data_IF_930235242259
#
_entry.id   IF_930235242259
#
_cell.length_a   1.000
_cell.length_b   1.000
_cell.length_c   1.000
_cell.angle_alpha   90.00
_cell.angle_beta   90.00
_cell.angle_gamma   90.00
#
_symmetry.space_group_name_H-M   'P 1'
#
loop_
_entity.id
_entity.type
_entity.pdbx_description
1 polymer ?
#
# COMPACT_ATOMS: atom_id res chain seq x y z
N UNK A 1 -33.39 -54.44 -53.49
CA UNK A 1 -31.98 -53.97 -53.94
C UNK A 1 -32.29 -52.16 -53.55
N UNK A 2 -31.62 -51.82 -52.33
CA UNK A 2 -32.06 -50.58 -51.87
C UNK A 2 -29.86 -49.97 -52.07
N UNK A 3 -29.68 -49.28 -52.73
CA UNK A 3 -28.38 -48.45 -52.69
C UNK A 3 -27.94 -47.51 -52.13
N UNK A 4 -27.37 -47.57 -50.82
CA UNK A 4 -27.06 -46.74 -49.82
C UNK A 4 -25.60 -46.04 -50.95
N UNK A 5 -25.98 -44.43 -51.15
CA UNK A 5 -24.89 -43.61 -51.50
C UNK A 5 -24.21 -42.75 -50.43
N UNK A 6 -22.98 -43.04 -50.20
CA UNK A 6 -22.24 -42.69 -48.65
C UNK A 6 -21.73 -40.79 -49.86
N UNK A 7 -22.17 -40.23 -48.83
CA UNK A 7 -21.58 -38.76 -48.99
C UNK A 7 -20.76 -38.50 -47.79
N UNK A 8 -19.25 -38.25 -48.82
CA UNK A 8 -18.05 -37.95 -47.72
C UNK A 8 -17.99 -36.57 -47.67
N UNK A 9 -18.56 -36.18 -46.23
CA UNK A 9 -18.31 -34.46 -46.18
C UNK A 9 -16.96 -34.43 -45.47
N UNK A 10 -16.35 -33.97 -46.22
CA UNK A 10 -14.98 -32.80 -45.83
C UNK A 10 -14.70 -31.71 -45.18
N UNK A 11 -15.15 -31.90 -43.76
CA UNK A 11 -15.19 -30.66 -43.38
C UNK A 11 -13.84 -29.95 -43.06
N UNK A 12 -13.83 -28.72 -43.84
CA UNK A 12 -12.58 -28.17 -43.81
C UNK A 12 -12.49 -27.35 -42.21
N UNK A 13 -11.13 -27.41 -41.16
CA UNK A 13 -11.18 -26.84 -40.25
C UNK A 13 -10.57 -25.88 -40.37
N UNK A 14 -11.45 -24.42 -40.30
CA UNK A 14 -10.43 -23.47 -40.48
C UNK A 14 -9.72 -23.01 -38.78
N UNK A 15 -8.41 -23.20 -39.07
CA UNK A 15 -8.03 -22.53 -37.67
C UNK A 15 -8.08 -20.75 -38.12
N UNK A 16 -8.97 -20.43 -36.73
CA UNK A 16 -8.69 -19.26 -37.08
C UNK A 16 -7.95 -18.34 -35.83
N UNK A 17 -6.55 -18.00 -36.69
CA UNK A 17 -5.56 -17.33 -35.51
C UNK A 17 -6.43 -15.81 -35.92
N UNK A 18 -7.00 -15.43 -35.16
CA UNK A 18 -7.08 -13.83 -35.34
C UNK A 18 -7.83 -12.79 -33.68
N UNK A 19 -7.43 -13.31 -32.78
CA UNK A 19 -7.28 -12.27 -31.27
C UNK A 19 -6.20 -11.82 -31.01
N UNK A 20 -4.94 -12.56 -31.57
CA UNK A 20 -3.97 -12.27 -30.53
C UNK A 20 -2.64 -11.19 -31.58
N UNK A 21 -2.52 -11.40 -32.43
CA UNK A 21 -2.29 -9.88 -33.47
C UNK A 21 -2.78 -8.38 -33.20
N UNK A 22 -4.11 -8.62 -32.99
CA UNK A 22 -4.80 -7.15 -33.12
C UNK A 22 -4.70 -6.70 -31.68
N UNK A 23 -4.36 -7.50 -30.69
CA UNK A 23 -4.60 -6.82 -29.39
C UNK A 23 -2.67 -6.62 -29.24
N UNK A 24 -1.81 -7.21 -29.83
CA UNK A 24 -0.27 -6.38 -29.88
C UNK A 24 -0.40 -5.31 -30.71
N UNK A 25 -1.19 -5.14 -32.08
CA UNK A 25 -0.43 -4.37 -32.32
C UNK A 25 -1.32 -3.03 -31.80
N UNK A 26 -2.43 -3.26 -31.42
CA UNK A 26 -3.15 -1.45 -30.10
C UNK A 26 -1.94 -1.30 -29.02
N UNK A 27 -1.30 -2.17 -28.72
CA UNK A 27 -0.61 -2.32 -27.42
C UNK A 27 0.50 -1.23 -27.97
N UNK A 28 1.03 -1.68 -29.07
CA UNK A 28 2.15 -0.72 -29.45
C UNK A 28 1.62 0.51 -29.78
N UNK A 29 0.70 0.85 -30.85
CA UNK A 29 0.22 2.21 -30.96
C UNK A 29 -0.01 2.87 -29.65
N UNK A 30 -0.41 2.21 -28.59
CA UNK A 30 -0.65 3.15 -27.51
C UNK A 30 0.20 3.67 -26.59
N UNK A 31 1.71 2.64 -26.94
CA UNK A 31 3.39 2.68 -26.33
C UNK A 31 3.32 4.32 -27.05
N UNK A 32 3.26 4.13 -28.17
CA UNK A 32 3.33 5.36 -29.16
C UNK A 32 2.73 6.78 -28.74
N UNK A 33 1.84 6.83 -28.77
CA UNK A 33 0.42 8.03 -27.73
C UNK A 33 1.15 8.11 -26.43
N UNK A 34 1.68 7.04 -25.51
CA UNK A 34 2.09 7.48 -24.46
C UNK A 34 3.66 8.18 -24.40
N UNK A 35 3.98 7.39 -25.55
CA UNK A 35 5.56 8.13 -25.73
C UNK A 35 5.92 9.69 -25.93
N UNK A 36 4.33 10.00 -26.61
CA UNK A 36 4.71 11.53 -26.71
C UNK A 36 4.46 12.40 -25.55
N UNK A 37 3.57 11.96 -24.86
CA UNK A 37 3.21 12.28 -23.14
C UNK A 37 4.14 12.17 -22.22
N UNK A 38 4.99 11.13 -22.39
CA UNK A 38 6.31 10.99 -21.31
C UNK A 38 7.07 11.95 -21.76
N UNK A 39 7.50 12.25 -23.45
CA UNK A 39 8.24 13.36 -23.86
C UNK A 39 7.77 14.88 -23.41
N UNK A 40 6.63 14.85 -22.98
CA UNK A 40 6.12 16.25 -23.10
C UNK A 40 6.17 16.38 -21.25
N UNK A 41 6.40 15.41 -20.83
CA UNK A 41 7.42 15.15 -19.17
C UNK A 41 8.75 15.36 -19.17
N UNK A 42 9.44 15.27 -20.47
CA UNK A 42 11.25 15.49 -20.07
C UNK A 42 11.68 14.32 -20.33
N UNK A 43 10.53 13.29 -20.33
CA UNK A 43 11.24 11.98 -20.33
C UNK A 43 12.22 11.74 -21.80
N UNK A 44 13.10 10.98 -21.55
CA UNK A 44 13.90 11.03 -23.09
C UNK A 44 13.78 9.69 -23.70
N UNK A 45 13.62 9.54 -25.55
CA UNK A 45 13.70 8.35 -26.08
C UNK A 45 14.62 7.23 -25.19
N UNK A 46 15.50 7.63 -25.18
CA UNK A 46 16.73 6.41 -24.52
C UNK A 46 16.21 5.82 -23.00
N UNK A 47 15.33 6.52 -22.30
CA UNK A 47 14.71 6.09 -20.79
C UNK A 47 13.50 5.29 -21.42
N UNK A 48 12.45 5.95 -22.16
CA UNK A 48 11.45 5.03 -22.56
C UNK A 48 11.22 3.70 -23.45
N UNK A 49 12.67 3.80 -24.50
CA UNK A 49 12.94 2.64 -24.56
C UNK A 49 13.77 1.33 -23.73
N UNK A 50 14.62 1.92 -23.21
CA UNK A 50 14.77 1.52 -22.12
C UNK A 50 13.85 0.81 -21.11
N UNK A 51 12.38 1.23 -20.99
CA UNK A 51 12.20 0.75 -19.66
C UNK A 51 10.55 0.18 -20.64
N UNK A 52 10.42 0.47 -21.85
CA UNK A 52 8.96 -0.32 -22.55
C UNK A 52 9.46 -0.70 -23.97
N UNK A 53 10.34 -0.55 -24.45
CA UNK A 53 10.84 -0.89 -25.61
C UNK A 53 10.62 -2.96 -25.83
N UNK A 54 10.69 -3.35 -25.34
CA UNK A 54 10.19 -4.64 -25.30
C UNK A 54 9.01 -4.84 -24.07
N UNK A 55 8.21 -3.78 -23.59
CA UNK A 55 6.92 -4.46 -22.85
C UNK A 55 6.05 -5.02 -24.03
N UNK A 56 5.39 -5.88 -22.91
CA UNK A 56 3.94 -6.93 -23.65
C UNK A 56 3.03 -6.57 -22.55
N UNK A 57 1.71 -6.72 -22.49
CA UNK A 57 0.69 -7.12 -21.67
C UNK A 57 1.02 -8.35 -20.60
N UNK A 58 0.82 -7.89 -19.59
CA UNK A 58 1.10 -9.14 -18.53
C UNK A 58 0.18 -9.77 -17.99
N UNK A 59 -0.27 -11.33 -18.39
CA UNK A 59 -1.52 -11.57 -18.26
C UNK A 59 -2.01 -11.55 -16.67
N UNK A 60 -0.94 -12.07 -16.27
CA UNK A 60 -0.85 -12.56 -14.06
C UNK A 60 -0.93 -10.93 -13.96
N UNK A 61 -0.81 -9.59 -14.41
CA UNK A 61 -0.73 -8.32 -13.82
C UNK A 61 -2.52 -8.29 -13.76
N UNK A 62 -3.00 -8.98 -14.66
CA UNK A 62 -4.65 -8.94 -15.18
C UNK A 62 -5.32 -9.51 -14.22
N UNK A 63 -4.64 -10.85 -14.22
CA UNK A 63 -5.59 -11.69 -13.11
C UNK A 63 -5.36 -11.45 -11.85
N UNK A 64 -4.25 -10.60 -11.06
CA UNK A 64 -4.15 -10.33 -9.74
C UNK A 64 -5.21 -8.98 -9.98
N UNK A 65 -5.18 -8.06 -10.47
CA UNK A 65 -6.21 -6.85 -10.60
C UNK A 65 -7.83 -7.41 -10.45
N UNK A 66 -8.30 -8.21 -10.87
CA UNK A 66 -9.35 -8.75 -11.10
C UNK A 66 -9.71 -9.20 -9.93
N UNK A 67 -8.63 -10.26 -8.98
CA UNK A 67 -8.81 -11.00 -8.11
C UNK A 67 -9.14 -9.98 -7.02
N UNK A 68 -7.82 -9.24 -6.61
CA UNK A 68 -7.53 -8.59 -5.05
C UNK A 68 -7.49 -9.61 -4.26
N UNK A 69 -7.33 -10.81 -4.37
CA UNK A 69 -7.21 -11.50 -2.76
C UNK A 69 -6.98 -11.45 -1.51
N UNK A 70 -6.08 -9.98 -1.32
CA UNK A 70 -6.20 -9.36 0.10
C UNK A 70 -7.60 -9.09 0.79
N UNK A 71 -8.77 -9.28 -0.12
CA UNK A 71 -10.03 -8.60 0.24
C UNK A 71 -10.70 -9.35 1.01
N UNK A 72 -10.04 -11.01 0.99
CA UNK A 72 -11.20 -12.39 1.27
C UNK A 72 -10.86 -12.17 2.77
N UNK A 73 -10.09 -11.53 3.56
CA UNK A 73 -9.80 -12.49 4.91
C UNK A 73 -10.65 -11.77 6.01
N UNK A 74 -10.98 -12.19 7.31
CA UNK A 74 -12.11 -12.00 8.20
C UNK A 74 -10.79 -10.88 8.87
N UNK A 75 -10.74 -9.52 9.62
CA UNK A 75 -9.71 -8.88 10.73
C UNK A 75 -9.23 -10.08 11.57
N UNK A 76 -10.02 -10.71 12.00
CA UNK A 76 -8.98 -11.93 12.82
C UNK A 76 -7.88 -12.81 11.81
N UNK A 77 -8.29 -13.44 11.03
CA UNK A 77 -7.25 -13.92 10.43
C UNK A 77 -6.05 -12.87 9.83
N UNK A 78 -6.54 -12.09 9.02
CA UNK A 78 -5.59 -10.97 8.79
C UNK A 78 -5.02 -10.18 9.90
N UNK A 79 -5.15 -9.82 10.81
CA UNK A 79 -4.36 -9.34 11.92
C UNK A 79 -3.53 -10.80 12.83
N UNK A 80 -3.73 -11.80 12.82
CA UNK A 80 -3.22 -12.84 13.01
C UNK A 80 -1.78 -12.96 11.76
N UNK A 81 -1.97 -13.32 10.30
CA UNK A 81 -0.90 -13.48 9.45
C UNK A 81 0.10 -12.63 9.56
N UNK A 82 -0.53 -10.61 9.97
CA UNK A 82 0.35 -9.51 9.87
C UNK A 82 1.14 -9.60 11.28
N UNK A 83 0.51 -9.49 12.32
CA UNK A 83 1.08 -9.56 13.41
C UNK A 83 1.44 -10.91 14.44
N UNK A 84 2.39 -10.72 14.36
CA UNK A 84 3.36 -12.43 15.00
C UNK A 84 4.30 -11.81 15.78
N UNK A 85 4.70 -12.97 16.24
CA UNK A 85 5.40 -12.65 17.63
C UNK A 85 7.24 -12.48 16.85
N UNK A 86 7.12 -13.82 15.71
CA UNK A 86 8.28 -13.67 15.09
C UNK A 86 8.18 -12.29 14.47
N UNK A 87 7.52 -11.98 13.89
CA UNK A 87 7.36 -10.71 12.80
C UNK A 87 8.18 -9.63 14.20
N UNK A 88 7.55 -9.13 15.13
CA UNK A 88 7.75 -8.17 16.26
C UNK A 88 9.09 -8.92 17.13
N UNK A 89 9.52 -9.97 16.94
CA UNK A 89 11.10 -10.19 17.69
C UNK A 89 11.80 -9.41 16.41
N UNK A 90 11.84 -9.70 15.37
CA UNK A 90 12.73 -9.22 14.19
C UNK A 90 12.73 -8.19 13.74
N UNK A 91 11.10 -6.72 14.41
CA UNK A 91 11.21 -5.71 14.12
C UNK A 91 12.32 -5.38 15.49
N UNK A 92 11.69 -5.52 16.90
CA UNK A 92 12.69 -5.63 17.88
C UNK A 92 14.56 -4.98 17.90
N UNK A 93 14.82 -6.43 16.97
CA UNK A 93 16.45 -6.92 16.76
C UNK A 93 16.52 -5.75 15.30
N UNK A 94 15.71 -5.29 14.50
CA UNK A 94 15.65 -4.05 13.45
C UNK A 94 16.34 -2.54 14.74
N UNK A 95 15.21 -2.77 15.40
CA UNK A 95 14.86 -1.35 15.86
C UNK A 95 16.13 -1.06 16.91
N UNK A 96 17.32 -2.10 16.93
CA UNK A 96 18.74 -2.47 17.90
C UNK A 96 19.16 -1.95 17.08
N UNK A 97 19.44 -2.92 15.63
CA UNK A 97 20.68 -2.74 14.54
C UNK A 97 20.93 -1.98 13.52
N UNK A 98 19.55 -0.54 13.63
CA UNK A 98 19.58 0.23 13.25
C UNK A 98 18.85 1.41 14.31
N UNK A 99 19.63 2.04 15.49
CA UNK A 99 18.49 2.79 16.59
C UNK A 99 19.41 4.06 16.37
N UNK A 100 20.66 4.18 16.05
CA UNK A 100 21.53 5.54 14.97
C UNK A 100 20.88 6.17 14.85
N UNK A 101 20.71 5.45 13.03
CA UNK A 101 20.03 6.29 12.38
C UNK A 101 18.43 6.78 12.19
N UNK A 102 17.75 5.52 13.07
CA UNK A 102 16.41 5.67 13.38
C UNK A 102 16.15 6.66 14.08
N UNK A 103 17.25 7.08 14.80
CA UNK A 103 17.02 8.09 16.22
C UNK A 103 17.06 9.71 15.71
N UNK A 104 18.07 9.69 14.62
CA UNK A 104 18.40 10.72 13.43
C UNK A 104 16.85 11.48 13.13
N UNK A 105 16.70 10.16 12.65
CA UNK A 105 15.44 10.26 11.49
C UNK A 105 14.34 10.35 12.26
N UNK A 106 13.63 9.61 13.43
CA UNK A 106 12.83 10.03 14.60
C UNK A 106 13.11 11.54 14.86
N UNK A 107 13.95 12.18 15.33
CA UNK A 107 14.20 13.53 15.63
C UNK A 107 13.85 14.49 14.62
N UNK A 108 14.31 14.55 13.73
CA UNK A 108 13.89 15.23 12.49
C UNK A 108 12.73 14.98 12.00
N UNK A 109 11.80 14.12 12.01
CA UNK A 109 10.62 14.11 11.38
C UNK A 109 9.30 13.61 12.28
N UNK A 110 9.57 13.61 13.70
CA UNK A 110 8.60 13.72 14.38
C UNK A 110 8.08 12.01 14.30
N UNK A 111 8.28 11.08 13.51
CA UNK A 111 7.79 9.58 14.14
C UNK A 111 8.74 9.25 14.66
N UNK A 112 8.02 8.32 15.64
CA UNK A 112 8.75 7.01 16.39
C UNK A 112 9.10 6.19 16.01
N UNK A 113 10.37 5.53 16.31
CA UNK A 113 11.64 4.54 15.52
C UNK A 113 10.57 3.39 15.20
N UNK A 114 9.78 2.80 16.50
CA UNK A 114 8.86 1.71 16.43
C UNK A 114 7.84 1.70 15.33
N UNK A 115 7.45 2.98 14.73
CA UNK A 115 6.41 3.01 13.79
C UNK A 115 7.37 2.73 12.40
N UNK A 116 8.45 3.53 12.37
CA UNK A 116 9.31 3.40 10.80
C UNK A 116 9.20 1.46 10.45
N UNK A 117 10.10 1.20 11.71
CA UNK A 117 10.19 -0.25 11.48
C UNK A 117 9.19 -1.02 11.48
N UNK A 118 7.81 -0.68 11.85
CA UNK A 118 6.55 -1.52 11.55
C UNK A 118 6.50 -1.53 10.47
N UNK A 119 6.16 -0.48 9.77
CA UNK A 119 6.02 -0.12 8.24
C UNK A 119 6.93 -1.05 7.45
N UNK A 120 7.82 -0.70 7.51
CA UNK A 120 9.40 -1.62 7.11
C UNK A 120 8.80 -3.09 6.86
N UNK A 121 8.75 -3.86 8.32
CA UNK A 121 8.26 -5.24 8.53
C UNK A 121 6.95 -5.21 7.96
N UNK A 122 6.02 -4.68 7.65
CA UNK A 122 4.77 -4.94 7.44
C UNK A 122 4.58 -4.97 6.06
N UNK A 123 5.27 -3.67 4.96
CA UNK A 123 5.25 -3.80 3.75
C UNK A 123 6.09 -4.96 2.86
N UNK A 124 7.61 -4.92 3.47
CA UNK A 124 8.39 -5.86 2.83
C UNK A 124 9.26 -6.78 3.42
N UNK A 125 8.90 -7.52 4.59
CA UNK A 125 9.46 -8.22 5.64
C UNK A 125 10.87 -7.91 5.71
N UNK A 126 10.82 -6.37 5.91
CA UNK A 126 12.22 -5.82 5.95
C UNK A 126 13.13 -5.73 5.09
N UNK A 127 12.50 -5.93 4.05
CA UNK A 127 13.41 -5.85 2.92
C UNK A 127 13.68 -7.03 1.78
N UNK A 128 12.95 -7.84 2.41
CA UNK A 128 12.95 -9.42 1.74
C UNK A 128 12.26 -9.41 0.60
N UNK A 129 11.39 -9.08 0.49
CA UNK A 129 9.97 -9.22 -0.58
C UNK A 129 9.33 -7.92 -0.85
N UNK A 130 10.44 -7.49 -1.92
CA UNK A 130 10.41 -5.89 -2.47
C UNK A 130 9.12 -6.41 -3.92
N UNK A 131 8.69 -7.52 -4.18
CA UNK A 131 8.16 -7.58 -5.60
C UNK A 131 9.24 -8.07 -6.72
N UNK A 132 8.33 -8.90 -7.61
CA UNK A 132 9.68 -9.24 -8.73
C UNK A 132 8.73 -8.94 -10.09
N UNK A 133 8.35 -8.51 -10.32
CA UNK A 133 7.18 -7.44 -11.08
C UNK A 133 8.09 -6.20 -11.83
N UNK A 134 8.69 -6.03 -13.07
CA UNK A 134 9.03 -4.87 -13.51
C UNK A 134 8.24 -3.92 -14.02
N UNK A 135 8.45 -2.60 -12.70
CA UNK A 135 6.94 -1.88 -12.48
C UNK A 135 6.41 -1.07 -14.09
N UNK A 136 7.40 -0.51 -14.78
CA UNK A 136 7.01 0.19 -15.97
C UNK A 136 6.15 -0.93 -16.55
N UNK A 137 6.72 -2.70 -16.64
CA UNK A 137 5.92 -2.80 -17.57
C UNK A 137 4.33 -3.68 -16.91
N UNK A 138 4.01 -3.28 -15.49
CA UNK A 138 3.21 -4.04 -15.18
C UNK A 138 2.33 -2.64 -15.37
N UNK A 139 2.84 -1.32 -14.83
CA UNK A 139 2.07 -0.24 -15.26
C UNK A 139 1.46 -0.02 -16.48
N UNK A 140 2.35 -0.41 -17.06
CA UNK A 140 1.77 -0.13 -18.75
C UNK A 140 0.29 -1.27 -18.79
N UNK A 141 0.67 -2.14 -18.47
CA UNK A 141 -0.24 -3.46 -18.46
C UNK A 141 -1.80 -3.08 -17.85
N UNK A 142 -1.71 -2.78 -16.78
CA UNK A 142 -3.08 -1.89 -16.23
C UNK A 142 -3.77 -1.00 -16.92
N UNK A 143 -2.36 0.21 -17.15
CA UNK A 143 -3.31 1.57 -17.61
C UNK A 143 -3.44 1.19 -18.87
N UNK A 144 -3.30 0.10 -19.93
CA UNK A 144 -3.83 -0.44 -21.18
C UNK A 144 -4.91 -1.35 -20.94
N UNK A 145 -5.53 -1.96 -19.89
CA UNK A 145 -5.93 -2.95 -19.66
C UNK A 145 -7.65 -2.35 -19.61
N UNK A 146 -7.79 -1.09 -19.20
CA UNK A 146 -8.46 0.38 -19.04
C UNK A 146 -9.44 0.29 -17.61
N UNK A 147 -9.58 -0.63 -17.13
CA UNK A 147 -9.80 -0.55 -15.31
C UNK A 147 -8.48 0.17 -14.63
N UNK A 148 -9.13 1.35 -14.34
CA UNK A 148 -8.58 2.36 -13.66
C UNK A 148 -7.67 2.77 -14.47
N UNK A 149 -7.61 2.90 -15.71
CA UNK A 149 -6.52 3.28 -16.80
C UNK A 149 -5.56 4.64 -16.88
N UNK A 150 -6.51 5.76 -16.52
CA UNK A 150 -6.09 6.92 -16.09
C UNK A 150 -5.14 7.25 -14.75
N UNK A 151 -5.60 6.67 -13.64
CA UNK A 151 -4.80 6.20 -12.57
C UNK A 151 -3.71 5.88 -13.07
N UNK A 152 -3.32 4.63 -13.26
CA UNK A 152 -2.48 3.52 -13.77
C UNK A 152 -1.32 4.63 -14.98
N UNK A 153 -1.98 4.99 -15.99
CA UNK A 153 -1.41 5.79 -16.67
C UNK A 153 -0.41 6.69 -15.96
N UNK A 154 -0.84 7.27 -15.25
CA UNK A 154 -0.63 8.85 -14.42
C UNK A 154 0.83 7.96 -13.73
N UNK A 155 0.70 6.92 -12.96
CA UNK A 155 1.90 6.28 -11.71
C UNK A 155 3.16 5.78 -13.22
N UNK A 156 2.54 4.81 -14.36
CA UNK A 156 3.30 5.29 -15.57
C UNK A 156 4.51 6.12 -15.67
N UNK A 157 4.25 7.46 -15.85
CA UNK A 157 4.42 8.27 -16.25
C UNK A 157 5.09 8.87 -15.41
N UNK A 158 4.71 8.71 -13.96
CA UNK A 158 5.66 9.28 -12.98
C UNK A 158 6.96 8.18 -12.58
N UNK A 159 6.50 6.92 -12.89
CA UNK A 159 7.98 5.76 -12.75
C UNK A 159 8.83 6.11 -14.08
N UNK A 160 8.41 6.50 -14.92
CA UNK A 160 9.50 6.74 -15.92
C UNK A 160 10.02 8.60 -15.60
N UNK A 161 9.59 9.23 -15.33
CA UNK A 161 10.20 10.24 -14.72
C UNK A 161 10.96 10.01 -13.48
N UNK A 162 11.13 9.17 -13.07
CA UNK A 162 11.71 8.55 -11.40
C UNK A 162 12.95 7.76 -12.22
N UNK A 163 12.72 6.93 -13.14
CA UNK A 163 14.02 6.76 -14.07
C UNK A 163 14.94 7.72 -14.91
N UNK A 164 14.38 8.62 -15.56
CA UNK A 164 14.90 9.51 -16.02
C UNK A 164 15.99 10.79 -15.41
N UNK A 165 15.41 10.82 -13.96
CA UNK A 165 15.98 10.98 -12.85
C UNK A 165 17.28 10.66 -11.87
N UNK A 166 17.30 9.74 -12.94
CA UNK A 166 18.35 8.58 -12.48
C UNK A 166 18.20 7.62 -11.46
N UNK A 167 17.43 7.74 -10.78
CA UNK A 167 16.93 6.96 -8.99
C UNK A 167 17.08 5.47 -8.95
N UNK A 168 17.23 4.85 -10.11
CA UNK A 168 17.08 3.64 -10.17
C UNK A 168 17.17 3.32 -11.90
N UNK A 169 17.82 2.19 -12.57
CA UNK A 169 17.21 1.55 -13.66
C UNK A 169 16.46 0.80 -14.03
N UNK A 170 15.74 1.14 -15.08
CA UNK A 170 14.99 -0.16 -15.84
C UNK A 170 14.64 -1.42 -15.26
N UNK A 171 15.75 -2.09 -15.57
CA UNK A 171 16.37 -3.00 -15.00
C UNK A 171 15.78 -3.59 -13.50
N UNK A 172 16.54 -2.62 -12.65
CA UNK A 172 16.11 -2.66 -11.09
C UNK A 172 14.57 -1.92 -10.75
N UNK A 173 14.28 -1.32 -11.38
CA UNK A 173 12.75 -1.22 -10.82
C UNK A 173 12.11 -2.25 -10.94
N UNK A 174 11.99 -3.26 -9.83
CA UNK A 174 11.15 -3.98 -9.38
C UNK A 174 10.31 -3.98 -8.09
N UNK A 175 9.31 -4.26 -8.14
CA UNK A 175 8.22 -3.73 -7.21
C UNK A 175 6.55 -5.12 -7.42
N UNK A 176 5.38 -4.28 -6.78
CA UNK A 176 4.51 -5.37 -6.91
C UNK A 176 3.84 -5.63 -8.38
N UNK A 177 2.84 -6.28 -8.13
CA UNK A 177 2.17 -6.50 -9.62
C UNK A 177 0.88 -4.83 -9.84
N UNK A 178 0.77 -4.20 -9.07
CA UNK A 178 0.08 -2.90 -8.94
C UNK A 178 0.97 -2.19 -9.20
N UNK A 179 2.48 -1.74 -8.88
CA UNK A 179 3.15 -0.27 -9.13
C UNK A 179 3.88 -0.23 -8.09
N UNK A 180 3.60 -0.80 -6.64
CA UNK A 180 4.26 -0.62 -5.65
C UNK A 180 5.98 -0.80 -5.14
N UNK A 181 6.63 0.42 -4.92
CA UNK A 181 8.58 0.08 -4.78
C UNK A 181 9.09 -0.36 -4.00
N UNK A 182 10.15 -0.64 -4.28
CA UNK A 182 10.99 -0.51 -2.86
C UNK A 182 10.57 -1.31 -1.73
N UNK A 183 11.32 -1.41 -0.78
CA UNK A 183 11.17 -1.23 1.02
C UNK A 183 10.18 -0.96 1.16
N UNK A 184 9.89 0.41 1.26
CA UNK A 184 8.52 1.33 1.80
C UNK A 184 7.35 1.19 0.63
N UNK A 185 7.40 0.52 -0.37
CA UNK A 185 6.47 -0.13 -1.33
C UNK A 185 5.67 1.42 -1.67
N UNK A 186 6.36 2.01 -1.66
CA UNK A 186 5.52 3.15 -2.33
C UNK A 186 5.25 3.17 -3.86
N UNK A 187 4.10 3.98 -4.30
CA UNK A 187 3.59 4.15 -5.20
C UNK A 187 4.52 5.12 -6.48
N UNK A 188 4.77 5.04 -7.70
CA UNK A 188 5.73 6.28 -8.38
C UNK A 188 5.09 7.52 -7.86
N UNK A 189 3.98 8.35 -7.57
CA UNK A 189 3.34 9.59 -7.03
C UNK A 189 4.08 9.60 -5.83
N UNK A 190 4.00 8.75 -5.20
CA UNK A 190 4.39 8.86 -3.13
C UNK A 190 5.81 9.13 -3.17
N UNK A 191 6.67 8.27 -4.28
CA UNK A 191 8.42 8.20 -4.49
C UNK A 191 8.54 9.67 -4.56
N UNK A 192 7.82 10.32 -5.68
CA UNK A 192 8.34 11.62 -6.31
C UNK A 192 8.15 12.76 -5.25
N UNK A 193 6.59 12.57 -4.23
CA UNK A 193 6.30 13.11 -3.36
C UNK A 193 7.13 13.37 -1.87
N UNK A 194 7.66 11.75 -2.01
CA UNK A 194 7.84 12.15 -0.31
C UNK A 194 9.88 11.08 -0.44
N UNK A 195 9.81 10.76 -1.57
CA UNK A 195 11.50 10.29 -1.28
C UNK A 195 12.50 10.71 -0.96
N UNK A 196 13.26 10.65 0.17
CA UNK A 196 14.49 11.21 0.28
C UNK A 196 15.62 10.62 0.22
N UNK A 197 16.63 11.64 0.13
CA UNK A 197 18.29 11.51 -0.03
C UNK A 197 18.48 11.86 1.18
N UNK A 198 18.75 10.59 1.99
CA UNK A 198 19.14 11.00 3.11
C UNK A 198 20.48 10.97 3.25
N UNK A 199 21.73 10.10 2.66
CA UNK A 199 22.81 10.13 2.57
C UNK A 199 23.52 11.32 1.85
N UNK A 200 22.72 12.36 0.96
CA UNK A 200 23.05 13.08 0.43
C UNK A 200 24.30 12.22 -1.13
N UNK A 201 23.71 11.52 -1.48
CA UNK A 201 24.61 10.50 -3.08
C UNK A 201 23.46 11.10 -4.03
N UNK A 202 23.03 11.96 -3.97
CA UNK A 202 22.15 12.38 -5.49
C UNK A 202 20.70 11.41 -5.89
N UNK A 203 20.93 10.04 -5.10
CA UNK A 203 19.84 9.32 -5.49
C UNK A 203 18.67 9.22 -3.91
N UNK A 204 16.94 8.68 -4.54
CA UNK A 204 15.94 8.61 -3.65
C UNK A 204 16.62 7.33 -3.30
N UNK A 205 17.33 6.28 -3.21
CA UNK A 205 16.83 4.71 -3.12
C UNK A 205 16.36 4.08 -2.24
N UNK A 206 14.87 4.30 -2.42
CA UNK A 206 13.99 3.71 -1.60
C UNK A 206 14.14 1.94 -1.53
N UNK A 207 15.49 1.45 -2.66
CA UNK A 207 15.55 -0.10 -2.95
C UNK A 207 16.36 -0.88 -2.06
N UNK A 208 17.66 -0.20 -1.81
CA UNK A 208 19.13 -0.64 -1.15
C UNK A 208 19.37 0.23 -0.15
N UNK A 209 19.27 1.64 -0.07
CA UNK A 209 19.83 2.38 1.16
C UNK A 209 18.60 2.40 2.02
N UNK A 210 19.25 2.05 3.06
CA UNK A 210 18.17 1.98 4.43
C UNK A 210 17.94 3.07 5.22
N UNK A 211 18.77 4.25 5.16
CA UNK A 211 18.80 5.33 5.85
C UNK A 211 17.70 6.18 5.01
N UNK A 212 17.62 6.42 3.54
CA UNK A 212 16.32 6.49 2.62
C UNK A 212 15.12 5.66 2.92
N UNK A 213 14.95 4.83 2.77
CA UNK A 213 13.73 3.79 3.13
C UNK A 213 13.22 4.00 4.70
N UNK A 214 13.92 4.75 5.89
CA UNK A 214 13.45 5.27 7.35
C UNK A 214 13.07 6.21 6.83
N UNK A 215 13.93 7.17 6.56
CA UNK A 215 13.42 8.99 6.06
C UNK A 215 12.25 9.35 5.27
N UNK A 216 12.64 8.48 3.99
CA UNK A 216 11.03 8.32 3.18
C UNK A 216 10.24 8.16 3.86
N UNK A 217 9.85 7.18 4.60
CA UNK A 217 9.01 6.23 5.48
C UNK A 217 8.06 7.19 6.55
N UNK A 218 9.46 7.80 7.15
CA UNK A 218 9.02 9.19 8.14
C UNK A 218 8.79 10.22 7.77
N UNK A 219 9.09 10.51 6.63
CA UNK A 219 8.66 12.19 5.47
C UNK A 219 7.34 11.97 5.60
N UNK A 220 6.78 10.88 4.70
CA UNK A 220 5.43 10.37 4.36
C UNK A 220 4.65 10.85 5.48
N UNK A 221 4.77 9.83 6.70
CA UNK A 221 4.06 10.24 7.71
C UNK A 221 3.92 11.40 8.15
N UNK A 222 5.08 12.37 8.79
CA UNK A 222 5.16 13.59 8.64
C UNK A 222 4.37 14.31 7.73
N UNK A 223 4.69 14.04 6.46
CA UNK A 223 3.27 15.21 5.73
C UNK A 223 1.82 14.63 6.04
N UNK A 224 1.41 13.53 5.89
CA UNK A 224 0.27 12.85 6.52
C UNK A 224 -0.27 13.09 8.07
N UNK A 225 0.17 14.44 8.59
CA UNK A 225 -0.01 14.52 9.92
C UNK A 225 0.64 13.99 11.34
N UNK A 226 1.44 12.91 11.19
CA UNK A 226 1.98 12.37 12.04
C UNK A 226 2.35 13.28 13.37
N UNK A 227 1.21 12.71 14.51
CA UNK A 227 2.17 13.72 15.96
C UNK A 227 2.56 12.98 16.76
N UNK A 228 3.86 13.13 17.09
CA UNK A 228 4.57 12.60 18.10
C UNK A 228 4.53 12.17 19.61
N UNK A 229 3.40 13.15 20.02
CA UNK A 229 2.62 12.75 21.19
C UNK A 229 2.19 11.70 21.38
N UNK A 230 1.40 10.92 20.05
CA UNK A 230 0.36 10.01 20.28
C UNK A 230 0.86 8.61 19.37
N UNK A 231 0.23 8.06 19.84
CA UNK A 231 0.07 6.74 19.39
C UNK A 231 -1.00 6.49 18.24
N UNK A 232 -1.21 5.12 17.81
CA UNK A 232 -2.16 5.44 17.06
C UNK A 232 -3.16 5.62 17.40
N UNK A 233 -4.05 4.48 18.67
CA UNK A 233 -5.13 4.48 19.40
C UNK A 233 -4.72 3.31 20.65
N UNK A 234 -6.30 2.85 20.52
CA UNK A 234 -6.64 1.81 22.02
C UNK A 234 -7.63 1.13 21.76
N UNK A 235 -7.38 -0.78 21.82
CA UNK A 235 -8.50 -1.47 21.94
C UNK A 235 -9.40 -0.88 23.08
N UNK A 236 -10.71 -0.53 23.23
CA UNK A 236 -11.93 -0.26 24.28
C UNK A 236 -13.16 -1.53 24.63
N UNK A 237 -13.74 -1.17 25.83
CA UNK A 237 -15.16 -2.32 26.10
C UNK A 237 -15.84 -0.69 25.68
N UNK A 238 -17.40 -0.87 25.58
CA UNK A 238 -18.53 -0.54 25.22
C UNK A 238 -19.09 -0.70 26.63
N UNK A 239 -20.23 0.05 27.07
CA UNK A 239 -21.16 -0.38 28.59
C UNK A 239 -22.13 -1.36 27.26
N UNK A 240 -23.47 -2.11 28.21
CA UNK A 240 -24.61 -2.60 27.68
C UNK A 240 -25.25 -1.12 27.04
N UNK A 241 -25.92 -1.78 25.78
CA UNK A 241 -26.29 -0.66 25.26
C UNK A 241 -26.01 0.52 25.03
N UNK A 242 -24.89 0.78 24.74
CA UNK A 242 -24.13 2.19 24.43
C UNK A 242 -24.98 2.99 23.33
N UNK A 243 -24.70 4.30 23.98
CA UNK A 243 -25.25 5.23 23.10
C UNK A 243 -24.83 6.54 23.21
N UNK A 244 -24.63 7.30 22.87
CA UNK A 244 -23.84 8.62 22.47
C UNK A 244 -24.42 9.99 21.41
N UNK A 245 -25.12 10.89 21.99
CA UNK A 245 -25.64 11.91 21.08
C UNK A 245 -26.49 11.21 20.17
N UNK A 246 -27.87 10.40 21.08
CA UNK A 246 -28.32 9.32 20.88
C UNK A 246 -28.34 8.21 19.26
N UNK A 247 -26.93 8.52 19.12
CA UNK A 247 -26.48 7.07 17.93
C UNK A 247 -25.75 6.42 19.18
N UNK A 248 -26.13 4.64 18.48
CA UNK A 248 -25.25 3.68 18.68
C UNK A 248 -23.92 3.89 18.41
N UNK A 249 -22.87 2.42 18.92
CA UNK A 249 -21.35 2.61 18.41
C UNK A 249 -20.96 2.43 17.10
N UNK A 250 -21.96 1.85 16.42
CA UNK A 250 -22.19 1.56 14.75
C UNK A 250 -22.06 2.73 13.95
N UNK A 251 -23.22 3.25 14.19
CA UNK A 251 -23.61 4.48 13.67
C UNK A 251 -22.59 5.66 13.86
N UNK A 252 -21.68 5.82 15.25
CA UNK A 252 -20.59 6.65 15.52
C UNK A 252 -19.30 6.24 14.90
N UNK A 253 -18.83 4.75 14.51
CA UNK A 253 -17.93 4.97 13.83
C UNK A 253 -18.23 4.72 12.51
N UNK A 254 -19.45 4.56 11.47
CA UNK A 254 -19.27 4.52 10.49
C UNK A 254 -19.97 6.44 9.66
N UNK A 255 -20.24 6.71 10.35
CA UNK A 255 -19.97 8.37 10.14
C UNK A 255 -19.14 9.15 10.94
N UNK A 256 -17.97 8.12 11.06
CA UNK A 256 -16.36 8.53 11.82
C UNK A 256 -16.72 10.35 12.58
N UNK A 257 -17.49 10.00 14.00
CA UNK A 257 -17.81 11.11 14.65
C UNK A 257 -16.26 11.03 15.53
N UNK A 258 -15.74 12.45 16.02
CA UNK A 258 -14.55 12.50 16.86
C UNK A 258 -15.25 12.96 17.81
N UNK A 259 -15.23 12.78 18.88
CA UNK A 259 -14.66 13.35 19.96
C UNK A 259 -13.30 13.11 21.13
N UNK A 260 -13.53 14.56 22.18
CA UNK A 260 -12.12 14.16 22.83
C UNK A 260 -12.39 12.92 23.86
N UNK A 261 -11.28 12.59 24.23
CA UNK A 261 -11.32 11.21 24.81
C UNK A 261 -11.89 10.97 26.26
N UNK A 262 -11.96 12.47 26.70
CA UNK A 262 -13.07 12.21 28.27
C UNK A 262 -14.46 12.39 27.71
N UNK A 263 -15.06 12.93 26.96
CA UNK A 263 -16.34 13.15 26.80
C UNK A 263 -16.43 11.23 26.62
N UNK A 264 -15.13 10.21 25.51
CA UNK A 264 -16.04 8.88 25.54
C UNK A 264 -15.63 8.25 26.84
N UNK A 265 -14.79 8.47 27.55
CA UNK A 265 -14.68 8.19 29.33
C UNK A 265 -16.14 8.20 29.86
N UNK A 266 -16.80 9.77 29.79
CA UNK A 266 -17.81 9.91 30.54
C UNK A 266 -19.04 9.36 29.97
N UNK A 267 -18.96 8.38 28.64
CA UNK A 267 -20.24 7.46 28.26
C UNK A 267 -19.99 6.31 28.50
N UNK A 268 -18.94 6.31 29.20
CA UNK A 268 -18.47 5.27 30.06
C UNK A 268 -17.76 4.07 29.41
N UNK A 269 -17.13 4.19 28.58
CA UNK A 269 -15.94 3.84 27.26
C UNK A 269 -14.29 3.29 28.06
N UNK A 270 -14.08 2.15 28.02
CA UNK A 270 -13.00 1.61 29.11
C UNK A 270 -12.11 0.92 28.59
N UNK A 271 -11.13 0.93 28.78
CA UNK A 271 -9.88 0.29 28.26
C UNK A 271 -10.10 -1.26 28.22
N UNK A 272 -10.22 -2.14 27.24
CA UNK A 272 -9.90 -3.38 27.17
C UNK A 272 -9.88 -3.88 28.35
N UNK A 273 -8.99 -3.85 29.25
CA UNK A 273 -9.28 -4.47 30.39
C UNK A 273 -9.64 -4.28 31.78
N UNK A 274 -10.76 -3.36 31.46
CA UNK A 274 -12.13 -2.90 32.22
C UNK A 274 -11.23 -1.25 32.70
N UNK A 275 -10.24 -0.52 32.77
CA UNK A 275 -9.45 -0.16 33.15
C UNK A 275 -9.97 1.61 32.76
N UNK A 276 -9.50 2.83 33.56
CA UNK A 276 -9.91 4.18 32.55
C UNK A 276 -9.16 4.39 31.33
N UNK A 277 -9.72 5.12 31.24
CA UNK A 277 -8.97 5.61 29.94
C UNK A 277 -8.26 6.62 30.59
N UNK A 278 -6.88 7.37 29.67
CA UNK A 278 -5.90 8.30 29.79
C UNK A 278 -6.13 9.33 30.64
N UNK A 279 -5.56 9.99 31.08
CA UNK A 279 -6.34 11.16 31.51
C UNK A 279 -5.88 12.69 30.28
N UNK A 280 -4.86 12.19 29.15
CA UNK A 280 -4.98 12.77 27.98
C UNK A 280 -5.89 12.83 27.09
N UNK A 281 -6.14 14.29 26.91
CA UNK A 281 -7.84 14.36 26.33
C UNK A 281 -7.69 14.31 24.68
N UNK A 282 -6.58 13.86 23.74
CA UNK A 282 -7.16 13.28 22.44
C UNK A 282 -8.04 13.45 22.09
N UNK A 283 -8.48 13.90 20.56
CA UNK A 283 -9.52 13.41 19.82
C UNK A 283 -9.22 12.07 19.71
N UNK A 284 -10.86 11.29 19.35
CA UNK A 284 -10.46 10.02 19.50
C UNK A 284 -12.11 9.74 18.49
N UNK A 285 -11.93 8.59 17.52
CA UNK A 285 -13.02 8.34 16.90
C UNK A 285 -13.31 6.60 17.69
N UNK A 286 -14.15 5.71 17.15
CA UNK A 286 -14.34 4.66 16.88
C UNK A 286 -13.93 3.80 15.62
N UNK A 287 -13.35 3.00 15.94
CA UNK A 287 -13.30 1.36 14.30
C UNK A 287 -13.60 0.46 15.09
N UNK A 288 -14.82 -0.03 14.33
CA UNK A 288 -15.02 -1.64 14.11
C UNK A 288 -15.38 -2.22 13.19
N UNK A 289 -14.03 -2.71 12.89
CA UNK A 289 -13.72 -3.75 11.92
C UNK A 289 -14.17 -4.70 11.35
N UNK A 290 -14.93 -5.36 12.38
CA UNK A 290 -15.75 -6.80 12.42
C UNK A 290 -17.43 -6.41 12.76
N UNK A 291 -17.70 -5.39 12.85
CA UNK A 291 -19.00 -4.38 13.04
C UNK A 291 -19.26 -5.06 14.68
N UNK A 292 -20.25 -4.46 14.87
CA UNK A 292 -20.73 -4.72 16.17
C UNK A 292 -20.43 -6.04 17.09
N UNK A 293 -20.15 -7.05 17.19
CA UNK A 293 -19.64 -8.33 17.57
C UNK A 293 -17.88 -8.46 17.72
N UNK A 294 -17.23 -7.77 17.05
CA UNK A 294 -16.39 -8.02 17.18
C UNK A 294 -15.39 -7.17 17.82
N UNK A 295 -13.87 -6.67 17.62
CA UNK A 295 -13.43 -5.65 18.72
C UNK A 295 -13.48 -4.59 18.72
N UNK A 296 -13.74 -2.98 19.42
CA UNK A 296 -14.37 -1.85 19.31
C UNK A 296 -12.71 -1.48 19.60
N UNK A 297 -11.93 -0.31 18.80
CA UNK A 297 -11.23 0.69 19.05
C UNK A 297 -11.68 2.03 19.10
N UNK A 298 -11.01 2.60 20.11
CA UNK A 298 -10.94 4.25 20.10
C UNK A 298 -9.96 4.87 19.44
N UNK A 299 -9.31 5.57 18.17
CA UNK A 299 -8.12 6.16 17.30
C UNK A 299 -8.22 6.82 17.08
N UNK A 300 -6.78 7.74 17.34
CA UNK A 300 -6.33 9.48 17.00
C UNK A 300 -5.95 9.30 16.15
N UNK A 301 -5.67 10.66 15.92
CA UNK A 301 -5.45 11.18 14.21
C UNK A 301 -4.00 10.17 13.71
N UNK A 302 -3.14 9.65 14.35
CA UNK A 302 -1.86 9.11 13.89
C UNK A 302 -2.46 8.00 12.77
N UNK A 303 -3.64 7.21 13.00
CA UNK A 303 -4.53 6.39 12.95
C UNK A 303 -4.72 6.61 10.88
N UNK A 304 -4.75 8.19 11.17
CA UNK A 304 -5.32 8.56 10.09
C UNK A 304 -4.62 8.83 8.88
N UNK A 305 -3.23 9.07 9.24
CA UNK A 305 -2.20 9.01 8.83
C UNK A 305 -1.49 7.54 8.32
N UNK A 306 -1.67 6.92 8.96
CA UNK A 306 -1.61 5.59 8.38
C UNK A 306 -2.88 4.90 7.26
N UNK A 307 -4.01 5.13 7.00
CA UNK A 307 -4.76 5.04 6.51
C UNK A 307 -4.40 6.08 5.07
N UNK A 308 -3.69 7.31 5.12
CA UNK A 308 -3.34 7.73 3.74
C UNK A 308 -2.19 7.16 3.48
N UNK A 309 -1.40 6.14 4.35
CA UNK A 309 -0.47 5.39 3.31
C UNK A 309 -1.35 4.28 3.12
N UNK A 310 -2.22 3.29 3.71
CA UNK A 310 -2.72 2.00 2.99
C UNK A 310 -4.20 2.07 3.91
N UNK A 311 -5.47 2.62 2.60
CA UNK A 311 -6.47 3.05 3.29
C UNK A 311 -7.84 2.08 4.16
N UNK A 312 -7.05 0.88 4.43
CA UNK A 312 -7.57 -0.58 5.14
C UNK A 312 -7.62 -0.21 6.40
N UNK A 313 -8.73 -0.32 7.00
CA UNK A 313 -8.66 -0.53 9.05
C UNK A 313 -7.96 -1.57 8.86
N UNK A 314 -7.71 -2.60 7.98
CA UNK A 314 -7.29 -3.76 8.78
C UNK A 314 -5.70 -3.59 8.74
N UNK A 315 -5.27 -2.89 7.62
CA UNK A 315 -3.65 -2.48 7.79
C UNK A 315 -3.33 -1.36 8.78
N UNK A 316 -4.03 -0.53 9.02
CA UNK A 316 -4.12 0.03 9.89
C UNK A 316 -3.94 0.01 11.22
N UNK A 317 -4.54 -0.98 11.77
CA UNK A 317 -4.80 -1.89 12.82
C UNK A 317 -3.61 -2.86 13.22
N UNK A 318 -3.10 -3.63 12.26
CA UNK A 318 -2.07 -4.15 12.32
C UNK A 318 -0.76 -3.77 12.44
N UNK A 319 -0.79 -2.28 11.49
CA UNK A 319 0.47 -1.42 12.40
C UNK A 319 0.37 -0.98 13.44
N UNK A 320 -0.53 -0.39 14.00
CA UNK A 320 -0.97 -0.24 15.60
C UNK A 320 -0.74 -1.24 16.31
N UNK A 321 -1.43 -2.57 16.22
CA UNK A 321 -0.93 -3.82 17.22
C UNK A 321 0.70 -4.15 16.74
N UNK A 322 1.46 -4.46 15.79
CA UNK A 322 2.48 -4.59 15.99
C UNK A 322 3.56 -3.69 16.39
N UNK A 323 3.47 -2.40 16.50
CA UNK A 323 4.18 -1.17 16.73
C UNK A 323 3.81 -1.41 18.53
N UNK A 324 2.62 -1.39 19.08
CA UNK A 324 2.61 -2.00 20.56
C UNK A 324 3.64 -2.62 21.36
N UNK A 325 3.64 -3.61 20.42
CA UNK A 325 4.82 -5.14 20.67
C UNK A 325 6.22 -4.52 20.95
N UNK A 326 7.04 -3.17 20.47
CA UNK A 326 7.93 -2.56 20.07
C UNK A 326 7.66 -1.66 21.36
N UNK A 327 7.00 -1.53 22.36
CA UNK A 327 6.70 -0.61 23.25
C UNK A 327 8.66 -1.10 24.64
#
# INVERSE_FOLDING_TARGET
MVRYFLFLIATAMLIAVGPVIAQADNFQSWLTDLRGEAHQRGVSDAIFDAALGDAKPIKRVIELDRSQPEFTLTFDEYLNKIVSKTRAQKAAQKLVEHDEILTEISKKYGVQKRFIVTFWGVETNFGQYLGSFNVPHALATLAYDGRRSAYFRKELLNALQILEEGHITPSQMKGSWAGAMGQSQFMPSSFLSYAVDWNGDGKRDIWGTKPDVFASTAYYLKKAGWNDQLTWGRRVSLPDNFTMDGKDAMTLADKKIRKNLQLWAAAGVRSADGSLLPKANPVARLVMPSGAKGPTFLVYSNFDSILDWNRSNYYALAIGHLSDMLK
#
